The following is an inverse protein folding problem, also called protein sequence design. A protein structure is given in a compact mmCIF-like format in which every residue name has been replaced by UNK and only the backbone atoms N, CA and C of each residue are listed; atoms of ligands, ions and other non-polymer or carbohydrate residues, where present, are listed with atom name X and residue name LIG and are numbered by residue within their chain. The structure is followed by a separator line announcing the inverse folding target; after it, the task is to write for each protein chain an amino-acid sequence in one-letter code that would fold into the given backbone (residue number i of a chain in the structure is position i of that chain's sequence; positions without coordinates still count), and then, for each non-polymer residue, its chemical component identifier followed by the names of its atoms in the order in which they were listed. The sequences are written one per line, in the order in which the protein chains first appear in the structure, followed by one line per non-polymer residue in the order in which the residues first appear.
data_IF_682762139944
#
_entry.id   IF_682762139944
#
_cell.length_a   1.000
_cell.length_b   1.000
_cell.length_c   1.000
_cell.angle_alpha   90.00
_cell.angle_beta   90.00
_cell.angle_gamma   90.00
#
_symmetry.space_group_name_H-M   'P 1'
#
loop_
_entity.id
_entity.type
_entity.pdbx_description
1 polymer ?
#
# COMPACT_ATOMS: atom_id res chain seq x y z
N UNK A 1 -24.82 19.42 18.92
CA UNK A 1 -23.30 18.62 18.99
C UNK A 1 -22.58 18.70 17.58
N UNK A 2 -21.96 19.99 16.83
CA UNK A 2 -21.17 19.73 15.41
C UNK A 2 -20.47 18.50 15.53
N UNK A 3 -20.71 17.78 14.27
CA UNK A 3 -19.81 16.86 14.13
C UNK A 3 -18.21 17.21 13.46
N UNK A 4 -17.95 17.55 13.85
CA UNK A 4 -16.12 18.35 13.58
C UNK A 4 -15.86 17.01 13.03
N UNK A 5 -15.59 17.01 11.44
CA UNK A 5 -14.57 15.97 11.34
C UNK A 5 -13.06 15.94 11.72
N UNK A 6 -13.05 14.90 12.42
CA UNK A 6 -11.66 14.29 12.91
C UNK A 6 -10.32 14.53 11.63
N UNK A 7 -9.66 14.37 12.12
CA UNK A 7 -8.71 15.09 11.12
C UNK A 7 -8.88 13.67 10.31
N UNK A 8 -8.36 12.58 10.75
CA UNK A 8 -8.62 11.66 9.96
C UNK A 8 -9.51 10.71 10.49
N UNK A 9 -10.51 9.62 9.66
CA UNK A 9 -11.84 9.04 9.81
C UNK A 9 -11.86 7.86 8.99
N UNK A 10 -12.15 6.77 9.71
CA UNK A 10 -12.41 5.52 9.11
C UNK A 10 -13.72 4.99 8.79
N UNK A 11 -14.50 5.04 7.97
CA UNK A 11 -15.75 4.62 7.54
C UNK A 11 -16.42 3.22 6.98
N UNK A 12 -16.76 2.42 7.93
CA UNK A 12 -16.90 0.93 7.47
C UNK A 12 -18.04 0.48 7.12
N UNK A 13 -17.90 -0.36 5.95
CA UNK A 13 -18.98 -0.91 5.33
C UNK A 13 -19.62 -2.11 6.00
N UNK A 14 -18.23 -2.70 7.29
CA UNK A 14 -18.67 -3.92 7.65
C UNK A 14 -17.22 -4.29 8.11
N UNK A 15 -16.83 -5.14 9.39
CA UNK A 15 -15.90 -5.85 10.44
C UNK A 15 -15.66 -6.81 9.56
N UNK A 16 -14.82 -7.41 8.87
CA UNK A 16 -13.83 -8.33 8.22
C UNK A 16 -13.37 -9.75 9.09
N UNK A 17 -13.99 -10.70 9.27
CA UNK A 17 -13.42 -12.42 9.65
C UNK A 17 -12.48 -12.59 8.90
N UNK A 18 -11.54 -12.16 8.94
CA UNK A 18 -9.69 -12.81 8.68
C UNK A 18 -9.19 -13.26 9.58
N UNK A 19 -8.47 -14.17 9.49
CA UNK A 19 -7.36 -14.91 10.23
C UNK A 19 -6.37 -14.30 9.57
N UNK A 20 -5.45 -13.67 10.74
CA UNK A 20 -4.05 -13.79 10.45
C UNK A 20 -3.77 -13.02 9.22
N UNK A 21 -4.51 -12.45 8.39
CA UNK A 21 -4.26 -11.12 7.38
C UNK A 21 -3.07 -10.73 6.87
N UNK A 22 -2.26 -10.60 6.09
CA UNK A 22 -1.35 -9.79 5.27
C UNK A 22 -1.74 -8.86 5.10
N UNK A 23 -1.23 -7.54 5.38
CA UNK A 23 -1.54 -6.09 5.36
C UNK A 23 -0.75 -5.96 3.88
N UNK A 24 -1.69 -5.22 2.42
CA UNK A 24 -1.20 -4.68 1.24
C UNK A 24 -0.97 -3.70 1.34
N UNK A 25 0.27 -2.65 0.88
CA UNK A 25 -0.54 -1.21 0.56
C UNK A 25 -0.06 -0.79 -0.53
N UNK A 26 -1.04 -0.56 -1.64
CA UNK A 26 -0.63 0.16 -2.72
C UNK A 26 -0.50 1.23 -2.87
N UNK A 27 0.70 2.06 -2.57
CA UNK A 27 1.11 3.50 -2.64
C UNK A 27 1.18 4.35 -4.45
N UNK A 28 0.68 5.13 -4.52
CA UNK A 28 0.52 6.11 -5.83
C UNK A 28 1.75 6.91 -5.91
N UNK A 29 2.94 6.41 -6.06
CA UNK A 29 3.94 7.02 -6.44
C UNK A 29 4.36 7.03 -8.08
N UNK A 30 5.08 7.07 -8.43
CA UNK A 30 5.69 7.18 -9.63
C UNK A 30 5.06 6.46 -10.63
N UNK A 31 4.66 6.73 -11.85
CA UNK A 31 3.73 5.29 -12.87
C UNK A 31 2.46 4.51 -11.98
N UNK A 32 2.04 5.42 -10.75
CA UNK A 32 1.05 4.60 -10.48
C UNK A 32 1.31 3.15 -9.83
N UNK A 33 2.71 2.54 -9.87
CA UNK A 33 2.90 0.98 -9.74
C UNK A 33 2.39 0.46 -8.40
N UNK A 34 1.99 0.88 -7.66
CA UNK A 34 2.08 0.46 -6.09
C UNK A 34 0.35 0.62 -6.45
N UNK A 35 -0.05 1.31 -6.51
CA UNK A 35 -1.96 1.57 -6.63
C UNK A 35 -2.47 0.13 -8.07
N UNK A 36 -2.05 -0.08 -9.45
CA UNK A 36 -1.66 -1.01 -10.48
C UNK A 36 -1.52 -2.07 -9.98
N UNK A 37 -0.42 -2.39 -9.28
CA UNK A 37 -0.80 -3.89 -8.24
C UNK A 37 -1.40 -4.32 -7.49
N UNK A 38 -2.14 -3.15 -6.59
CA UNK A 38 -2.97 -3.61 -5.39
C UNK A 38 -4.29 -3.49 -6.13
N UNK A 39 -4.16 -2.55 -7.57
CA UNK A 39 -5.74 -3.44 -8.16
C UNK A 39 -5.55 -4.62 -8.75
N UNK A 40 -4.65 -4.74 -9.29
CA UNK A 40 -4.67 -6.80 -9.96
C UNK A 40 -4.70 -7.50 -8.75
N UNK A 41 -4.01 -7.38 -7.85
CA UNK A 41 -4.29 -8.26 -6.81
C UNK A 41 -5.91 -8.55 -5.96
N UNK A 42 -6.57 -7.10 -5.79
CA UNK A 42 -7.95 -6.80 -5.44
C UNK A 42 -8.81 -7.77 -6.38
N UNK A 43 -8.48 -7.72 -7.75
CA UNK A 43 -9.21 -8.46 -9.10
C UNK A 43 -8.92 -10.16 -8.73
N UNK A 44 -7.51 -10.06 -8.91
CA UNK A 44 -7.52 -11.73 -8.82
C UNK A 44 -7.74 -12.26 -7.86
N UNK A 45 -7.69 -11.97 -6.42
CA UNK A 45 -8.37 -12.21 -4.54
C UNK A 45 -9.46 -12.06 -4.84
N UNK A 46 -10.64 -11.51 -5.49
CA UNK A 46 -11.61 -11.20 -5.45
C UNK A 46 -12.01 -9.91 -4.19
N UNK A 47 -11.00 -8.79 -3.45
CA UNK A 47 -11.27 -8.40 -2.53
C UNK A 47 -12.69 -7.78 -2.31
N UNK A 48 -13.13 -7.29 -1.61
CA UNK A 48 -14.94 -6.76 -1.10
C UNK A 48 -14.04 -5.39 -0.41
N UNK A 49 -14.29 -4.49 -0.70
CA UNK A 49 -14.46 -2.90 -0.24
C UNK A 49 -14.76 -3.12 1.23
N UNK A 50 -14.14 -2.63 2.25
CA UNK A 50 -15.36 -3.28 3.57
C UNK A 50 -15.18 -1.93 4.34
N UNK A 51 -13.80 -0.68 4.20
CA UNK A 51 -13.79 0.55 4.78
C UNK A 51 -13.39 1.86 3.80
N UNK A 52 -13.42 3.05 3.70
CA UNK A 52 -12.59 3.97 3.30
C UNK A 52 -12.19 4.64 4.68
N UNK A 53 -11.30 5.40 4.43
CA UNK A 53 -10.58 6.57 5.01
C UNK A 53 -10.43 8.04 4.89
N UNK A 54 -10.70 9.08 5.30
CA UNK A 54 -11.00 10.68 4.67
C UNK A 54 -9.90 11.14 5.97
N UNK A 55 -9.20 12.02 4.89
CA UNK A 55 -8.22 12.70 6.14
C UNK A 55 -8.65 14.19 5.55
N UNK A 56 -8.58 15.69 6.27
CA UNK A 56 -8.18 16.59 6.11
C UNK A 56 -7.17 17.06 5.66
N UNK A 57 -5.66 16.15 5.44
CA UNK A 57 -4.46 16.08 4.76
C UNK A 57 -4.75 15.94 3.23
N UNK A 58 -5.56 15.20 3.13
CA UNK A 58 -5.88 14.85 1.62
C UNK A 58 -6.37 16.09 0.79
N UNK A 59 -6.67 16.55 -0.82
CA UNK A 59 -6.89 17.66 -1.37
C UNK A 59 -8.13 18.07 -1.11
N UNK A 60 -8.74 19.22 -0.94
CA UNK A 60 -9.78 20.11 -0.66
C UNK A 60 -10.32 20.11 -1.82
N UNK A 61 -10.93 19.31 -2.62
CA UNK A 61 -11.67 18.90 -3.41
C UNK A 61 -12.32 17.68 -4.13
N UNK A 62 -13.59 17.70 -4.56
CA UNK A 62 -14.30 16.43 -4.54
C UNK A 62 -13.90 15.67 -6.09
N UNK A 63 -13.97 14.65 -6.10
CA UNK A 63 -13.94 13.52 -7.29
C UNK A 63 -15.38 13.22 -7.70
N UNK A 64 -15.04 13.62 -9.18
CA UNK A 64 -16.58 13.23 -9.45
C UNK A 64 -16.66 11.83 -10.58
N UNK A 65 -17.15 10.80 -10.46
CA UNK A 65 -17.21 9.64 -11.13
C UNK A 65 -17.53 9.83 -12.77
N UNK A 66 -17.49 8.69 -13.10
CA UNK A 66 -18.38 8.60 -15.27
C UNK A 66 -20.02 9.13 -14.73
N UNK A 67 -20.63 8.70 -13.88
CA UNK A 67 -21.84 8.59 -13.45
C UNK A 67 -22.23 9.92 -13.48
N UNK A 68 -21.32 11.16 -12.89
CA UNK A 68 -21.71 12.27 -11.90
C UNK A 68 -21.81 12.17 -11.04
N UNK A 69 -21.56 11.14 -10.07
CA UNK A 69 -21.51 11.35 -8.53
C UNK A 69 -20.32 11.73 -7.98
N UNK A 70 -20.50 12.88 -6.81
CA UNK A 70 -19.17 13.04 -6.18
C UNK A 70 -18.62 12.02 -5.46
N UNK A 71 -17.67 12.59 -4.89
CA UNK A 71 -17.01 11.88 -3.43
C UNK A 71 -15.86 12.63 -3.06
N UNK A 72 -15.62 12.73 -1.71
CA UNK A 72 -14.27 13.25 -1.04
C UNK A 72 -13.07 11.92 -1.34
N UNK A 73 -11.79 12.35 -1.75
CA UNK A 73 -10.42 11.81 -1.90
C UNK A 73 -10.45 11.02 -0.48
N UNK A 74 -10.24 10.13 -0.58
CA UNK A 74 -10.02 8.47 0.15
C UNK A 74 -9.17 8.02 -0.08
N UNK A 75 -8.89 7.09 0.81
CA UNK A 75 -8.04 5.67 0.64
C UNK A 75 -9.05 4.51 0.70
N UNK A 76 -8.97 3.34 -0.03
CA UNK A 76 -9.80 2.33 -0.08
C UNK A 76 -8.80 1.04 0.46
N UNK A 77 -10.06 0.50 1.89
CA UNK A 77 -9.40 -1.15 2.07
C UNK A 77 -10.50 -2.09 1.65
N UNK A 78 -10.06 -3.06 1.41
CA UNK A 78 -9.96 -4.39 0.57
C UNK A 78 -9.89 -5.53 1.22
N UNK A 79 -10.53 -6.55 1.70
CA UNK A 79 -10.55 -7.65 2.06
C UNK A 79 -10.93 -8.90 1.45
N UNK A 80 -10.00 -9.84 1.55
CA UNK A 80 -9.67 -11.38 1.05
C UNK A 80 -10.00 -12.30 1.93
N UNK A 81 -10.67 -13.08 1.82
CA UNK A 81 -10.95 -14.81 2.42
C UNK A 81 -10.98 -15.90 1.89
N UNK A 82 -10.39 -15.13 0.17
CA UNK A 82 -10.96 -16.37 -0.84
C UNK A 82 -9.68 -17.22 -1.65
N UNK A 83 -8.54 -16.10 -0.83
CA UNK A 83 -7.10 -16.67 -1.20
C UNK A 83 -5.93 -16.95 0.50
N UNK A 84 -5.43 -17.69 0.43
CA UNK A 84 -4.20 -18.09 1.53
C UNK A 84 -3.04 -17.78 0.92
N UNK A 85 -2.64 -16.93 2.35
CA UNK A 85 -3.47 -16.51 3.77
C UNK A 85 -4.37 -15.88 2.92
N UNK A 86 -5.24 -15.09 4.68
CA UNK A 86 -5.99 -13.93 4.23
C UNK A 86 -5.31 -12.98 3.65
N UNK A 87 -6.04 -11.38 2.81
CA UNK A 87 -5.91 -10.62 2.66
C UNK A 87 -6.26 -8.90 3.36
N UNK A 88 -5.94 -7.71 3.46
CA UNK A 88 -6.24 -6.57 3.73
C UNK A 88 -5.48 -5.83 2.84
N UNK A 89 -5.80 -5.29 1.68
CA UNK A 89 -5.25 -4.71 0.80
C UNK A 89 -5.85 -2.65 0.90
N UNK A 90 -4.48 -2.04 1.00
CA UNK A 90 -5.32 -0.17 1.11
C UNK A 90 -4.41 -0.16 -0.20
N UNK A 91 -5.49 0.91 -1.02
CA UNK A 91 -5.28 1.71 -1.79
C UNK A 91 -4.90 3.08 -2.01
N UNK A 92 -4.01 3.91 -1.95
CA UNK A 92 -4.09 5.36 -1.95
C UNK A 92 -4.64 5.59 -3.16
N UNK A 93 -5.80 6.14 -3.37
CA UNK A 93 -6.41 6.73 -3.78
C UNK A 93 -6.24 8.48 -4.02
N UNK A 94 -6.05 8.96 -3.14
CA UNK A 94 -5.83 10.35 -2.59
C UNK A 94 -4.10 10.51 -2.02
N UNK A 95 -3.75 11.47 -2.69
CA UNK A 95 -2.23 11.92 -2.22
C UNK A 95 -2.31 12.70 -1.01
N UNK A 96 -1.61 12.74 -0.13
CA UNK A 96 -1.51 13.92 1.34
C UNK A 96 -1.25 15.34 0.38
N UNK A 97 -1.81 16.21 0.55
CA UNK A 97 -1.56 17.24 -0.13
C UNK A 97 -0.98 18.21 0.02
N UNK A 98 -0.36 18.33 1.51
CA UNK A 98 0.69 19.43 2.07
C UNK A 98 1.98 18.73 2.61
N UNK A 99 2.70 18.87 1.73
CA UNK A 99 4.49 18.57 1.87
C UNK A 99 4.87 19.08 3.33
N UNK A 100 4.08 18.41 4.14
CA UNK A 100 4.82 18.32 5.71
C UNK A 100 4.81 17.19 6.22
N UNK A 101 6.24 17.29 6.86
CA UNK A 101 6.57 15.95 7.72
C UNK A 101 5.04 15.58 8.55
N UNK A 102 4.47 16.47 9.43
CA UNK A 102 3.46 15.59 10.22
C UNK A 102 2.08 15.37 9.56
N UNK A 103 1.84 15.97 8.49
CA UNK A 103 0.51 15.28 7.58
C UNK A 103 0.68 13.93 7.53
N UNK A 104 2.02 13.58 6.42
CA UNK A 104 2.33 12.15 6.65
C UNK A 104 2.68 11.25 7.92
N UNK A 105 3.07 11.75 8.81
CA UNK A 105 3.18 10.70 9.94
C UNK A 105 2.32 10.77 10.70
N UNK A 106 1.13 11.37 10.63
CA UNK A 106 -0.12 11.19 11.13
C UNK A 106 -1.08 10.65 10.42
N UNK A 107 -1.47 10.65 9.30
CA UNK A 107 -1.98 9.92 8.24
C UNK A 107 -1.67 8.76 8.23
N UNK A 108 -0.55 8.25 7.97
CA UNK A 108 -0.08 6.65 7.74
C UNK A 108 0.51 6.11 9.09
N UNK A 109 0.03 6.59 9.95
CA UNK A 109 0.55 5.74 11.53
C UNK A 109 -0.87 5.73 11.88
N UNK A 110 -2.54 6.74 11.18
CA UNK A 110 -3.50 5.81 11.58
C UNK A 110 -4.01 4.71 10.92
N UNK A 111 -3.30 4.93 9.62
CA UNK A 111 -3.32 4.12 8.14
C UNK A 111 -2.70 2.28 8.68
N UNK A 112 -1.74 2.81 9.36
CA UNK A 112 -1.13 1.46 9.99
C UNK A 112 -1.54 0.74 11.30
N UNK A 113 -2.01 1.69 11.68
CA UNK A 113 -2.46 1.37 12.98
C UNK A 113 -3.66 0.55 12.86
N UNK A 114 -4.57 0.58 11.85
CA UNK A 114 -5.90 0.55 11.75
C UNK A 114 -5.48 -0.95 10.80
N UNK A 115 -4.81 -1.36 10.42
CA UNK A 115 -3.99 -2.97 9.92
C UNK A 115 -4.00 -3.45 11.55
N UNK A 116 -3.30 -3.08 12.66
CA UNK A 116 -2.23 -3.49 13.74
C UNK A 116 -4.16 -4.12 14.31
N UNK A 117 -4.71 -3.12 14.39
CA UNK A 117 -6.20 -2.96 15.03
C UNK A 117 -6.81 -4.67 14.67
N UNK A 118 -6.87 -4.57 13.05
CA UNK A 118 -7.40 -6.27 12.44
C UNK A 118 -6.28 -7.38 12.39
N UNK A 119 -5.65 -7.23 14.07
CA UNK A 119 -4.33 -8.29 14.01
C UNK A 119 -3.66 -8.55 12.46
N UNK A 120 -2.68 -7.62 11.65
CA UNK A 120 -1.87 -7.93 10.59
C UNK A 120 -0.87 -8.15 11.93
N UNK A 121 -0.01 -9.49 10.73
CA UNK A 121 1.47 -9.46 11.69
C UNK A 121 2.79 -9.30 10.59
N UNK A 122 2.36 -8.42 9.18
CA UNK A 122 2.98 -8.73 8.08
C UNK A 122 2.58 -7.06 7.56
N UNK A 123 3.30 -6.24 7.07
CA UNK A 123 3.17 -5.68 6.37
C UNK A 123 3.56 -5.12 5.08
N UNK A 124 3.05 -5.46 3.76
CA UNK A 124 4.04 -4.90 2.43
C UNK A 124 3.36 -3.72 1.80
N UNK A 125 4.47 -3.05 1.55
CA UNK A 125 3.99 -1.71 0.60
C UNK A 125 4.63 -1.68 -0.53
N UNK A 126 3.89 -1.19 -2.07
CA UNK A 126 4.34 -1.63 -2.83
C UNK A 126 4.55 -0.33 -3.22
N UNK A 127 5.56 0.13 -4.36
CA UNK A 127 5.66 1.72 -4.12
C UNK A 127 6.45 1.90 -6.07
N UNK A 128 6.12 2.73 -6.81
CA UNK A 128 6.62 3.08 -7.87
C UNK A 128 7.38 4.36 -7.19
N UNK A 129 9.29 4.10 -7.75
CA UNK A 129 10.01 5.56 -7.42
C UNK A 129 10.79 5.80 -8.67
N UNK A 130 11.08 6.88 -8.43
CA UNK A 130 11.92 7.27 -9.60
C UNK A 130 12.87 6.40 -10.07
N UNK A 131 13.09 6.51 -11.73
CA UNK A 131 14.41 6.16 -11.97
C UNK A 131 15.91 6.82 -11.21
N UNK A 132 16.37 6.29 -10.36
CA UNK A 132 17.87 6.35 -10.07
C UNK A 132 18.99 5.98 -11.33
N UNK A 133 19.76 7.31 -11.71
CA UNK A 133 20.72 6.89 -13.04
C UNK A 133 21.35 5.77 -12.41
N UNK A 134 21.65 5.00 -11.50
CA UNK A 134 22.46 3.83 -11.18
C UNK A 134 21.31 2.67 -11.04
N UNK A 135 19.80 2.69 -10.97
CA UNK A 135 19.09 1.56 -11.19
C UNK A 135 18.55 1.31 -12.33
N UNK A 136 18.53 0.12 -12.45
CA UNK A 136 17.96 -0.59 -13.81
C UNK A 136 16.23 -0.94 -13.40
N UNK A 137 16.16 -1.91 -14.35
CA UNK A 137 14.61 -1.95 -14.10
C UNK A 137 14.14 -3.08 -13.49
N UNK A 138 14.62 -3.37 -12.67
CA UNK A 138 14.21 -4.30 -11.77
C UNK A 138 13.60 -4.59 -10.95
N UNK A 139 13.41 -5.30 -9.97
CA UNK A 139 12.49 -5.11 -8.23
C UNK A 139 13.44 -4.92 -7.80
N UNK A 140 13.21 -3.96 -6.49
CA UNK A 140 14.03 -3.71 -5.55
C UNK A 140 12.99 -4.14 -4.33
N UNK A 141 13.91 -4.00 -3.09
CA UNK A 141 13.66 -4.70 -2.02
C UNK A 141 13.90 -4.21 -0.97
N UNK A 142 13.58 -3.54 -0.19
CA UNK A 142 13.65 -3.14 1.68
C UNK A 142 13.23 -3.41 2.63
N UNK A 143 13.36 -3.95 3.55
CA UNK A 143 12.62 -4.61 4.79
C UNK A 143 13.19 -3.66 6.31
N UNK A 144 11.97 -4.28 7.25
CA UNK A 144 12.36 -4.17 8.95
C UNK A 144 13.34 -5.30 8.90
N UNK A 145 13.90 -6.52 8.47
CA UNK A 145 14.59 -6.89 9.11
C UNK A 145 15.68 -8.31 8.07
N UNK A 146 16.95 -8.12 8.53
CA UNK A 146 17.55 -9.25 7.60
C UNK A 146 17.18 -10.31 6.92
N UNK A 147 16.46 -11.03 7.72
CA UNK A 147 16.05 -12.21 7.11
C UNK A 147 14.46 -12.25 6.41
N UNK A 148 14.14 -10.75 6.17
CA UNK A 148 13.37 -11.03 5.40
C UNK A 148 14.06 -10.38 4.23
N UNK A 149 14.85 -9.51 4.33
CA UNK A 149 15.39 -9.30 3.12
C UNK A 149 16.17 -10.65 2.29
N UNK A 150 16.63 -11.56 3.15
CA UNK A 150 17.17 -12.72 2.86
C UNK A 150 16.20 -13.69 1.93
N UNK A 151 14.86 -13.63 2.48
CA UNK A 151 14.17 -14.28 2.14
C UNK A 151 13.37 -13.58 0.17
N UNK A 152 13.42 -12.31 0.45
CA UNK A 152 13.05 -11.81 -0.78
C UNK A 152 14.23 -11.87 -2.44
N UNK A 153 15.61 -11.76 -1.22
CA UNK A 153 16.33 -11.78 -2.68
C UNK A 153 16.04 -13.39 -2.89
N UNK A 154 16.19 -14.52 -2.65
CA UNK A 154 15.53 -15.83 -2.94
C UNK A 154 14.81 -16.07 -4.07
N UNK A 155 13.84 -15.18 -4.42
CA UNK A 155 12.67 -14.88 -5.52
C UNK A 155 13.18 -13.96 -6.31
N UNK A 156 13.83 -12.89 -6.21
CA UNK A 156 14.59 -12.52 -7.41
C UNK A 156 14.64 -11.05 -7.09
N UNK A 157 14.22 -10.53 -5.91
CA UNK A 157 14.25 -9.25 -5.63
C UNK A 157 15.88 -8.44 -5.33
N UNK A 158 16.20 -7.77 -5.85
CA UNK A 158 17.80 -6.55 -5.74
C UNK A 158 17.28 -5.97 -4.43
N UNK A 159 18.58 -6.03 -3.54
CA UNK A 159 17.85 -5.05 -2.13
C UNK A 159 18.25 -3.52 -2.89
N UNK A 160 17.21 -2.76 -2.17
CA UNK A 160 17.84 -1.01 -2.64
C UNK A 160 19.30 -0.68 -1.43
N UNK A 161 20.30 -0.37 -2.54
CA UNK A 161 20.93 0.49 -2.06
C UNK A 161 20.99 2.07 -2.17
N UNK A 162 20.06 2.50 -1.27
CA UNK A 162 19.89 4.06 -0.69
C UNK A 162 20.32 4.39 0.23
N UNK A 163 20.27 5.56 0.55
CA UNK A 163 20.53 5.97 1.77
C UNK A 163 19.14 6.96 2.22
N UNK A 164 18.13 6.62 1.45
CA UNK A 164 16.75 6.95 1.92
C UNK A 164 15.27 6.51 1.35
N UNK A 165 14.67 6.44 1.90
CA UNK A 165 13.23 5.83 0.71
C UNK A 165 12.23 6.84 1.08
N UNK A 166 11.80 8.11 0.05
CA UNK A 166 11.24 9.16 0.45
C UNK A 166 9.17 9.04 0.51
N UNK A 167 8.80 9.52 0.99
CA UNK A 167 7.01 9.37 0.91
C UNK A 167 6.69 8.40 1.19
N UNK A 168 5.34 8.02 0.78
CA UNK A 168 4.41 7.22 1.68
C UNK A 168 5.04 5.71 1.94
N UNK A 169 5.31 5.31 1.19
CA UNK A 169 6.45 3.88 1.48
C UNK A 169 7.61 3.97 2.28
N UNK A 170 8.48 4.88 2.25
CA UNK A 170 9.34 5.08 3.66
C UNK A 170 8.50 5.32 4.77
N UNK A 171 7.71 6.24 5.15
CA UNK A 171 7.24 6.49 6.21
C UNK A 171 6.55 5.33 6.88
N UNK A 172 5.67 4.14 5.65
CA UNK A 172 5.06 2.99 5.98
C UNK A 172 5.90 2.16 7.08
N UNK A 173 7.04 1.82 6.10
CA UNK A 173 7.99 0.83 6.58
C UNK A 173 8.80 1.37 7.65
N UNK A 174 9.52 2.50 8.19
CA UNK A 174 9.77 3.16 9.27
C UNK A 174 9.24 3.04 10.43
N UNK A 175 7.25 3.04 10.39
CA UNK A 175 6.83 3.11 11.29
C UNK A 175 6.11 1.84 11.95
N UNK A 176 6.35 0.56 10.66
CA UNK A 176 6.37 -0.90 10.75
C UNK A 176 7.41 -1.20 11.14
N UNK A 177 8.89 -0.70 11.44
CA UNK A 177 10.15 -1.09 12.21
C UNK A 177 9.81 -0.85 13.32
N UNK A 178 9.27 0.50 13.70
CA UNK A 178 9.28 1.60 15.29
C UNK A 178 8.31 0.37 16.11
N UNK A 179 7.10 -0.52 15.27
CA UNK A 179 6.01 -1.18 16.10
C UNK A 179 6.23 -2.61 15.61
N UNK A 180 7.53 -2.75 15.87
CA UNK A 180 8.09 -4.55 15.69
C UNK A 180 6.96 -4.88 15.02
N UNK A 181 6.96 -5.07 13.56
CA UNK A 181 5.91 -4.89 12.70
C UNK A 181 6.62 -5.84 11.52
N UNK A 182 6.68 -7.07 10.92
CA UNK A 182 7.46 -7.36 9.37
C UNK A 182 6.95 -6.93 8.68
N UNK A 183 8.18 -5.56 8.10
CA UNK A 183 7.57 -4.76 7.36
C UNK A 183 8.31 -5.70 5.63
N UNK A 184 7.38 -5.37 4.73
CA UNK A 184 8.42 -5.39 3.35
C UNK A 184 8.07 -4.03 2.12
N UNK A 185 9.47 -3.42 1.68
CA UNK A 185 8.77 -2.79 0.49
C UNK A 185 9.28 -3.15 -1.03
N UNK A 186 8.00 -3.66 -1.86
CA UNK A 186 8.29 -4.17 -3.07
C UNK A 186 8.59 -2.45 -3.78
N UNK A 187 9.86 -2.44 -4.61
CA UNK A 187 10.43 -0.90 -4.82
C UNK A 187 10.41 -0.85 -6.25
N UNK A 188 9.32 -0.94 -7.34
CA UNK A 188 9.74 -0.52 -9.02
C UNK A 188 10.27 0.45 -9.30
N UNK A 189 11.50 0.56 -9.92
CA UNK A 189 11.64 1.76 -10.69
C UNK A 189 11.33 2.42 -11.92
N UNK A 190 10.64 3.55 -12.13
CA UNK A 190 9.67 3.92 -13.71
C UNK A 190 10.34 5.17 -13.98
N UNK A 191 10.41 5.29 -15.01
CA UNK A 191 11.06 6.42 -15.56
C UNK A 191 9.62 7.35 -15.77
N UNK A 192 8.51 6.67 -16.61
CA UNK A 192 6.86 7.11 -16.49
C UNK A 192 6.41 7.83 -15.41
N UNK A 193 6.18 9.15 -15.88
CA UNK A 193 5.24 10.00 -15.17
C UNK A 193 3.52 9.37 -15.21
N UNK A 194 3.43 9.26 -16.22
CA UNK A 194 1.98 8.50 -16.55
C UNK A 194 2.35 7.24 -16.20
N UNK A 195 0.99 6.77 -15.91
CA UNK A 195 0.16 4.62 -15.64
C UNK A 195 1.25 4.13 -16.20
N UNK A 196 2.14 3.24 -15.41
CA UNK A 196 3.07 2.47 -15.89
C UNK A 196 2.05 0.82 -15.69
N UNK A 197 1.64 0.22 -16.56
CA UNK A 197 0.78 -0.52 -16.05
C UNK A 197 1.97 -2.05 -15.90
N UNK A 198 2.92 -2.32 -17.00
CA UNK A 198 3.45 -3.55 -17.20
C UNK A 198 4.65 -3.28 -16.02
N UNK A 199 4.99 -2.51 -15.42
CA UNK A 199 5.78 -1.89 -14.13
C UNK A 199 4.62 -2.67 -12.71
N UNK A 200 3.36 -2.05 -13.07
CA UNK A 200 2.23 -2.75 -12.01
C UNK A 200 2.25 -3.80 -12.12
N UNK A 201 2.38 -5.24 -12.89
CA UNK A 201 1.82 -6.18 -13.33
C UNK A 201 3.25 -6.69 -12.60
N UNK A 202 4.27 -6.75 -13.64
CA UNK A 202 5.91 -6.65 -12.94
C UNK A 202 5.68 -7.46 -10.89
N UNK A 203 5.35 -6.14 -10.47
CA UNK A 203 5.16 -5.87 -8.95
C UNK A 203 4.17 -6.86 -8.45
N UNK A 204 2.84 -7.11 -9.13
CA UNK A 204 1.96 -7.96 -8.69
C UNK A 204 2.69 -9.67 -8.93
N UNK A 205 3.24 -9.89 -9.94
CA UNK A 205 3.88 -11.24 -10.39
C UNK A 205 4.54 -11.33 -9.46
N UNK A 206 5.73 -10.50 -8.69
CA UNK A 206 6.65 -10.83 -7.66
C UNK A 206 6.18 -10.70 -6.72
N UNK A 207 5.07 -10.33 -5.86
CA UNK A 207 4.27 -10.14 -4.35
C UNK A 207 3.48 -11.63 -4.73
N UNK A 208 2.83 -12.06 -5.54
CA UNK A 208 2.17 -13.40 -5.88
C UNK A 208 3.38 -14.57 -5.61
N UNK A 209 3.94 -14.71 -6.30
CA UNK A 209 5.44 -15.65 -6.12
C UNK A 209 5.96 -15.55 -4.31
N UNK A 210 5.84 -13.92 -4.69
CA UNK A 210 6.89 -14.08 -3.29
C UNK A 210 5.97 -14.16 -1.50
N UNK A 211 4.58 -14.41 -1.97
CA UNK A 211 3.76 -14.49 -0.58
C UNK A 211 3.28 -16.45 -0.84
N UNK A 212 3.96 -16.85 -2.06
CA UNK A 212 2.62 -17.91 -2.46
C UNK A 212 1.32 -18.17 -2.12
N UNK A 213 1.01 -16.95 -2.86
CA UNK A 213 -0.69 -16.70 -3.13
C UNK A 213 -1.34 -17.72 -3.28
N UNK A 214 -2.56 -18.36 -2.97
CA UNK A 214 -3.36 -19.85 -3.80
C UNK A 214 -4.66 -18.97 -3.55
N UNK A 215 -5.49 -19.39 -4.47
CA UNK A 215 -7.01 -19.44 -3.91
C UNK A 215 -7.48 -20.43 -2.72
N UNK A 216 -8.04 -20.16 -2.30
CA UNK A 216 -8.36 -21.56 -1.68
C UNK A 216 -9.65 -22.36 -2.41
N UNK A 217 -8.82 -23.78 -2.58
CA UNK A 217 -10.11 -24.75 -3.18
C UNK A 217 -11.02 -24.89 -2.50
#
# INVERSE_FOLDING_TARGET
MFNKFSSCSFHLEYLPKLKNPIYIIGVSGVGSIGKVSARLLIEWSQAKLFSSFYSCYFFDQALIQNDGICSLPKWEFYESNTCHPNLIIAVENSRIAIDEPEAYYTVLDEILNFGLKLKVKKLIVIDGVAALSNYGKDIYVVATSKSLIKKLTSFGGKFLKATELPGSSGVLLGLAKLKNLDGIGIIKPSASLVLDREAGDEAFKFLIKTLNLKHKS
#
